data_IF_151154795820
#
_entry.id   IF_151154795820
#
_cell.length_a   1.000
_cell.length_b   1.000
_cell.length_c   1.000
_cell.angle_alpha   90.00
_cell.angle_beta   90.00
_cell.angle_gamma   90.00
#
_symmetry.space_group_name_H-M   'P 1'
#
loop_
_entity.id
_entity.type
_entity.pdbx_description
1 polymer ?
#
# COMPACT_ATOMS: atom_id res chain seq x y z
N UNK A 1 31.48 7.68 -30.90
CA UNK A 1 32.07 7.26 -29.24
C UNK A 1 31.34 7.66 -28.13
N UNK A 2 30.07 6.64 -27.84
CA UNK A 2 29.21 6.88 -27.01
C UNK A 2 29.63 6.66 -25.42
N UNK A 3 30.44 6.86 -25.21
CA UNK A 3 31.02 6.27 -23.39
C UNK A 3 29.72 5.13 -22.86
N UNK A 4 29.67 4.41 -22.19
CA UNK A 4 28.72 3.69 -21.60
C UNK A 4 29.11 3.74 -20.20
N UNK A 5 29.50 4.79 -19.93
CA UNK A 5 29.97 5.04 -18.25
C UNK A 5 29.03 4.83 -17.08
N UNK A 6 27.93 4.97 -17.53
CA UNK A 6 26.58 4.55 -16.56
C UNK A 6 26.08 3.38 -15.89
N UNK A 7 25.97 1.91 -16.91
CA UNK A 7 25.51 0.80 -16.68
C UNK A 7 26.79 -0.07 -15.97
N UNK A 8 28.23 0.28 -16.44
CA UNK A 8 29.22 -0.65 -15.56
C UNK A 8 29.28 -0.06 -14.47
N UNK A 9 28.99 1.27 -13.58
CA UNK A 9 29.29 1.83 -12.94
C UNK A 9 28.45 1.49 -11.68
N UNK A 10 26.80 1.60 -11.83
CA UNK A 10 25.68 0.91 -11.37
C UNK A 10 26.42 -1.00 -11.07
N UNK A 11 26.55 -1.54 -11.91
CA UNK A 11 27.29 -2.97 -11.66
C UNK A 11 28.08 -3.12 -10.45
N UNK A 12 30.02 -2.40 -10.82
CA UNK A 12 30.21 -2.38 -9.86
C UNK A 12 30.01 -1.69 -8.83
N UNK A 13 29.14 -0.69 -8.14
CA UNK A 13 28.77 -0.22 -6.81
C UNK A 13 27.70 -1.85 -6.58
N UNK A 14 27.03 -2.54 -7.24
CA UNK A 14 26.49 -3.60 -6.54
C UNK A 14 27.67 -4.35 -6.33
N UNK A 15 28.42 -4.79 -6.95
CA UNK A 15 29.37 -5.87 -6.90
C UNK A 15 30.24 -5.72 -5.24
N UNK A 16 30.67 -3.74 -5.51
CA UNK A 16 31.74 -3.56 -4.54
C UNK A 16 30.41 -3.65 -3.25
N UNK A 17 29.35 -3.32 -3.33
CA UNK A 17 28.71 -3.71 -1.67
C UNK A 17 28.23 -5.04 -1.73
N UNK A 18 28.34 -6.15 -2.38
CA UNK A 18 28.06 -7.46 -1.81
C UNK A 18 29.90 -7.98 -2.03
N UNK A 19 30.99 -7.39 -2.29
CA UNK A 19 32.43 -7.80 -1.65
C UNK A 19 32.66 -6.97 -0.21
N UNK A 20 31.81 -5.91 0.17
CA UNK A 20 32.43 -5.48 1.45
C UNK A 20 31.58 -5.93 2.63
N UNK A 21 30.40 -6.89 2.02
CA UNK A 21 29.56 -6.95 3.68
C UNK A 21 28.27 -6.08 3.89
N UNK A 22 28.58 -5.23 3.34
CA UNK A 22 27.63 -4.26 4.06
C UNK A 22 26.22 -4.20 3.68
N UNK A 23 25.79 -4.98 4.26
CA UNK A 23 24.08 -5.39 3.82
C UNK A 23 23.67 -4.33 4.80
N UNK A 24 23.20 -3.19 4.03
CA UNK A 24 22.67 -1.87 4.47
C UNK A 24 21.20 -2.05 4.55
N UNK A 25 20.35 -2.81 5.76
CA UNK A 25 18.81 -2.89 5.64
C UNK A 25 18.47 -1.47 5.31
N UNK A 26 18.72 0.24 6.16
CA UNK A 26 17.69 0.90 6.32
C UNK A 26 17.72 1.47 5.45
N UNK A 27 18.06 1.10 3.41
CA UNK A 27 17.16 2.23 2.92
C UNK A 27 16.20 1.42 2.23
N UNK A 28 16.22 -0.07 2.10
CA UNK A 28 15.29 -0.88 2.04
C UNK A 28 13.60 -0.91 2.82
N UNK A 29 14.01 -0.49 4.17
CA UNK A 29 12.70 -0.23 5.13
C UNK A 29 12.11 0.68 4.94
N UNK A 30 13.37 2.13 4.82
CA UNK A 30 12.97 4.20 4.36
C UNK A 30 12.11 3.73 3.26
N UNK A 31 12.78 2.80 1.87
CA UNK A 31 11.86 2.57 0.82
C UNK A 31 10.29 2.19 0.77
N UNK A 32 10.46 0.48 1.84
CA UNK A 32 8.64 0.67 2.08
C UNK A 32 7.78 1.30 2.41
N UNK A 33 8.49 1.81 3.47
CA UNK A 33 7.54 3.04 4.13
C UNK A 33 7.25 4.05 3.39
N UNK A 34 8.21 4.56 2.95
CA UNK A 34 7.79 6.02 1.57
C UNK A 34 6.79 5.52 0.72
N UNK A 35 6.69 3.68 -0.14
CA UNK A 35 6.19 3.56 -1.17
C UNK A 35 4.69 3.55 -0.52
N UNK A 36 4.52 2.71 0.85
CA UNK A 36 3.58 2.70 1.68
C UNK A 36 2.62 3.53 2.26
N UNK A 37 3.37 4.65 2.20
CA UNK A 37 2.84 5.86 2.94
C UNK A 37 2.38 6.76 1.22
N UNK A 38 2.59 6.56 0.34
CA UNK A 38 2.37 7.16 -0.88
C UNK A 38 0.49 6.45 -1.29
N UNK A 39 0.97 5.26 -0.90
CA UNK A 39 -0.42 4.18 -1.29
C UNK A 39 -1.28 4.86 0.32
N UNK A 40 -1.02 4.54 0.58
CA UNK A 40 -2.32 5.28 1.50
C UNK A 40 -2.75 6.37 1.65
N UNK A 41 -1.85 7.40 1.07
CA UNK A 41 -2.29 8.75 1.26
C UNK A 41 -3.50 8.85 -0.08
N UNK A 42 -3.47 7.98 -1.28
CA UNK A 42 -4.00 7.51 -2.09
C UNK A 42 -5.31 6.99 -2.02
N UNK A 43 -5.18 5.76 -1.25
CA UNK A 43 -6.01 4.92 -0.78
C UNK A 43 -6.97 5.12 0.01
N UNK A 44 -6.65 5.90 1.54
CA UNK A 44 -7.70 6.32 2.27
C UNK A 44 -8.11 7.22 2.25
N UNK A 45 -8.29 8.23 1.17
CA UNK A 45 -9.07 8.71 1.22
C UNK A 45 -10.35 8.67 0.51
N UNK A 46 -9.69 8.16 -0.71
CA UNK A 46 -10.81 7.77 -2.01
C UNK A 46 -11.85 6.23 -1.59
N UNK A 47 -11.16 5.56 -0.54
CA UNK A 47 -12.05 4.49 0.30
C UNK A 47 -12.92 4.87 1.77
N UNK A 48 -12.54 5.15 1.91
CA UNK A 48 -13.02 5.63 3.18
C UNK A 48 -14.23 6.89 2.58
N UNK A 49 -14.46 7.50 1.51
CA UNK A 49 -15.20 8.46 0.88
C UNK A 49 -16.10 6.90 0.45
N UNK A 50 -15.86 6.16 -0.26
CA UNK A 50 -16.55 5.33 -1.38
C UNK A 50 -16.96 4.42 -0.14
N UNK A 51 -16.28 3.53 0.98
CA UNK A 51 -17.15 3.43 1.70
C UNK A 51 -18.51 3.88 2.77
N UNK A 52 -18.16 5.25 2.92
CA UNK A 52 -19.15 5.79 3.76
C UNK A 52 -20.63 6.34 2.64
N UNK A 53 -20.54 6.34 1.18
CA UNK A 53 -21.10 6.34 0.46
C UNK A 53 -21.87 5.00 -0.17
N UNK A 54 -21.21 3.88 0.47
CA UNK A 54 -21.83 2.82 0.12
C UNK A 54 -22.71 2.24 1.04
N UNK A 55 -22.15 2.34 2.35
CA UNK A 55 -22.78 2.53 3.73
C UNK A 55 -24.12 2.99 3.91
N UNK A 56 -24.17 4.48 3.64
CA UNK A 56 -25.00 5.09 4.16
C UNK A 56 -25.92 6.22 3.13
N UNK A 57 -25.70 6.13 1.71
CA UNK A 57 -26.38 7.34 0.88
C UNK A 57 -26.55 6.00 -0.14
N UNK A 58 -25.54 4.72 -0.52
CA UNK A 58 -26.09 4.27 -1.65
C UNK A 58 -27.51 4.13 -2.03
N UNK A 59 -28.00 3.60 -3.10
CA UNK A 59 -29.75 2.95 -3.03
C UNK A 59 -29.25 1.94 -3.16
N UNK A 60 -30.22 0.55 -2.70
CA UNK A 60 -30.02 -1.05 -2.63
C UNK A 60 -29.61 -1.31 -3.99
N UNK A 61 -30.10 -0.77 -4.99
CA UNK A 61 -29.57 -1.30 -6.18
C UNK A 61 -28.45 -0.73 -6.58
N UNK A 62 -27.83 -0.26 -6.38
CA UNK A 62 -26.95 0.76 -6.34
C UNK A 62 -25.16 -0.28 -5.36
N UNK A 63 -25.59 -0.74 -4.36
CA UNK A 63 -24.73 -1.20 -3.00
C UNK A 63 -24.86 -2.47 -3.85
N UNK A 64 -25.79 -3.07 -4.37
CA UNK A 64 -25.73 -4.89 -4.26
C UNK A 64 -24.72 -5.13 -5.91
N UNK A 65 -25.04 -3.79 -6.82
CA UNK A 65 -24.07 -3.70 -8.06
C UNK A 65 -22.39 -3.46 -7.79
N UNK A 66 -22.07 -2.63 -6.59
CA UNK A 66 -21.28 -1.93 -6.96
C UNK A 66 -19.81 -3.13 -5.54
N UNK A 67 -20.86 -3.36 -4.66
CA UNK A 67 -20.12 -4.42 -3.64
C UNK A 67 -19.42 -5.55 -4.33
N UNK A 68 -20.05 -6.68 -5.05
CA UNK A 68 -19.51 -7.47 -6.31
C UNK A 68 -18.61 -6.72 -7.17
N UNK A 69 -18.16 -6.30 -7.28
CA UNK A 69 -16.88 -5.28 -8.39
C UNK A 69 -15.95 -4.86 -7.40
N UNK A 70 -16.44 -4.17 -6.56
CA UNK A 70 -15.07 -4.16 -5.18
C UNK A 70 -14.21 -5.00 -5.18
N UNK A 71 -15.31 -6.38 -4.48
CA UNK A 71 -14.82 -7.49 -4.39
C UNK A 71 -14.06 -8.25 -5.48
N UNK A 72 -14.34 -8.14 -6.88
CA UNK A 72 -13.58 -8.78 -7.78
C UNK A 72 -12.27 -7.55 -8.37
N UNK A 73 -12.33 -6.67 -7.58
CA UNK A 73 -11.07 -5.43 -8.20
C UNK A 73 -10.09 -6.31 -6.92
N UNK A 74 -10.29 -6.07 -6.07
CA UNK A 74 -9.73 -6.66 -4.79
C UNK A 74 -8.44 -7.93 -5.21
N UNK A 75 -9.70 -8.77 -5.81
CA UNK A 75 -9.11 -10.39 -6.42
C UNK A 75 -8.25 -9.96 -7.39
N UNK A 76 -8.19 -9.19 -8.47
CA UNK A 76 -7.19 -9.04 -9.55
C UNK A 76 -5.48 -9.34 -8.80
N UNK A 77 -4.81 -9.85 -9.69
CA UNK A 77 -3.48 -10.83 -9.61
C UNK A 77 -2.71 -8.99 -9.49
N UNK A 78 -2.09 -9.16 -8.46
CA UNK A 78 -1.05 -7.22 -8.33
C UNK A 78 -0.23 -7.53 -9.44
N UNK A 79 0.48 -8.20 -10.30
CA UNK A 79 1.45 -8.52 -11.63
C UNK A 79 0.45 -7.71 -12.49
N UNK A 80 -0.77 -7.41 -12.45
CA UNK A 80 -1.52 -7.03 -13.86
C UNK A 80 -1.61 -5.31 -13.38
N UNK A 81 -1.86 -5.01 -12.20
CA UNK A 81 -1.52 -3.49 -11.38
C UNK A 81 -0.32 -3.47 -11.72
N UNK A 82 0.98 -4.29 -11.36
CA UNK A 82 2.21 -3.51 -11.84
C UNK A 82 2.74 -3.60 -13.39
N UNK A 83 1.96 -4.32 -14.62
CA UNK A 83 2.08 -4.15 -15.70
C UNK A 83 1.54 -2.63 -16.27
N UNK A 84 -0.16 -2.38 -15.65
CA UNK A 84 -0.55 -1.45 -16.21
C UNK A 84 0.18 -0.20 -15.25
N UNK A 85 0.92 -0.31 -14.40
CA UNK A 85 1.94 0.89 -13.56
C UNK A 85 3.00 0.73 -14.89
N UNK A 86 3.81 -0.08 -15.37
CA UNK A 86 4.57 0.19 -17.05
C UNK A 86 4.05 1.45 -18.10
N UNK A 87 3.40 0.74 -18.20
CA UNK A 87 2.19 0.41 -19.66
C UNK A 87 1.51 2.00 -19.51
N UNK A 88 0.49 2.43 -18.26
CA UNK A 88 -0.11 3.40 -18.29
C UNK A 88 0.89 4.53 -17.29
N UNK A 89 0.57 4.33 -16.26
CA UNK A 89 0.74 5.15 -15.16
C UNK A 89 2.26 6.06 -15.59
N UNK A 90 3.11 4.79 -15.64
CA UNK A 90 4.41 5.83 -15.91
C UNK A 90 4.57 6.96 -17.09
N UNK A 91 4.63 6.49 -17.85
CA UNK A 91 4.64 7.48 -19.53
C UNK A 91 3.40 8.76 -18.82
N UNK A 92 2.21 8.30 -18.34
CA UNK A 92 1.52 9.70 -18.09
C UNK A 92 2.43 10.83 -16.51
N UNK A 93 2.77 10.15 -15.95
CA UNK A 93 3.66 11.17 -14.83
C UNK A 93 5.05 11.50 -15.38
N UNK A 94 5.33 10.72 -16.28
CA UNK A 94 6.61 11.40 -17.63
C UNK A 94 6.37 12.42 -17.85
N UNK A 95 5.25 12.11 -18.72
CA UNK A 95 4.46 13.22 -19.65
C UNK A 95 4.35 14.49 -18.90
N UNK A 96 3.70 14.63 -17.20
CA UNK A 96 3.27 15.54 -16.66
C UNK A 96 4.50 16.43 -16.27
N UNK A 97 5.83 15.63 -15.76
CA UNK A 97 6.51 15.52 -15.13
C UNK A 97 7.57 16.53 -16.47
N UNK A 98 7.75 16.41 -17.43
CA UNK A 98 8.39 17.06 -18.31
C UNK A 98 8.10 17.84 -18.65
N UNK A 99 6.47 18.18 -18.27
CA UNK A 99 5.85 19.75 -18.20
C UNK A 99 6.14 20.63 -17.43
N UNK A 100 6.29 20.56 -16.77
CA UNK A 100 6.55 21.02 -15.15
C UNK A 100 7.97 21.27 -14.74
N UNK A 101 8.76 19.78 -14.82
CA UNK A 101 10.30 19.88 -14.34
C UNK A 101 10.88 19.23 -15.22
N UNK A 102 11.70 19.35 -16.48
CA UNK A 102 12.51 18.34 -17.38
C UNK A 102 12.97 17.13 -16.97
N UNK A 103 13.15 15.97 -16.71
CA UNK A 103 13.82 15.68 -16.32
C UNK A 103 13.81 15.30 -14.91
N UNK A 104 13.16 15.56 -13.71
CA UNK A 104 12.86 15.54 -12.91
C UNK A 104 12.45 14.08 -12.12
N UNK A 105 11.96 13.20 -13.70
CA UNK A 105 10.75 12.24 -12.93
C UNK A 105 11.74 10.77 -13.16
N UNK A 106 12.16 10.65 -12.93
CA UNK A 106 12.79 8.91 -13.49
C UNK A 106 11.56 7.76 -13.96
N UNK A 107 12.09 6.74 -15.38
CA UNK A 107 11.09 6.38 -15.52
C UNK A 107 9.60 4.97 -14.50
N UNK A 108 10.80 4.84 -13.07
CA UNK A 108 10.94 3.88 -12.16
C UNK A 108 11.16 5.19 -10.93
N UNK A 109 9.79 5.04 -10.23
CA UNK A 109 9.72 5.85 -9.29
C UNK A 109 9.00 5.45 -7.69
N UNK A 110 9.43 5.92 -6.94
CA UNK A 110 8.52 5.37 -5.60
C UNK A 110 7.04 5.95 -5.49
N UNK A 111 6.60 7.48 -6.44
CA UNK A 111 5.43 7.90 -6.43
C UNK A 111 4.56 7.30 -7.64
N UNK A 112 5.17 6.81 -8.62
CA UNK A 112 4.31 5.71 -9.92
C UNK A 112 4.03 4.36 -9.05
N UNK A 113 5.05 3.80 -8.12
CA UNK A 113 4.56 2.14 -7.60
C UNK A 113 3.58 2.86 -6.48
N UNK A 114 3.81 4.07 -5.77
CA UNK A 114 2.57 4.37 -4.41
C UNK A 114 1.50 4.28 -5.02
N UNK A 115 1.59 4.99 -5.78
CA UNK A 115 0.00 5.59 -6.59
C UNK A 115 -0.84 4.36 -7.19
N UNK A 116 -0.42 3.62 -8.01
CA UNK A 116 -0.87 1.97 -8.04
C UNK A 116 -1.01 1.49 -7.23
N UNK A 117 0.08 1.37 -6.50
CA UNK A 117 -0.39 0.12 -5.17
C UNK A 117 -1.56 0.96 -4.30
N UNK A 118 -2.14 2.35 -4.40
CA UNK A 118 -3.16 3.05 -3.36
C UNK A 118 -4.61 2.51 -4.81
N UNK A 119 -4.07 2.55 -5.65
CA UNK A 119 -5.15 2.57 -6.52
C UNK A 119 -5.90 1.06 -6.04
N UNK A 120 -4.62 -0.11 -6.09
CA UNK A 120 -5.08 -1.72 -5.66
C UNK A 120 -5.85 -1.75 -4.38
N UNK A 121 -5.37 -0.93 -3.49
CA UNK A 121 -6.04 -0.99 -1.93
C UNK A 121 -7.28 -0.32 -2.17
N UNK A 122 -7.35 0.66 -2.42
CA UNK A 122 -8.85 0.96 -2.40
C UNK A 122 -10.23 0.22 -1.65
N UNK A 123 -10.57 -1.19 -3.17
CA UNK A 123 -11.41 -1.71 -2.82
C UNK A 123 -11.14 -2.23 -1.45
N UNK A 124 -9.89 -3.02 -1.11
CA UNK A 124 -9.97 -3.30 0.15
C UNK A 124 -10.52 -2.67 1.52
N UNK A 125 -10.10 -1.37 1.05
CA UNK A 125 -9.90 -0.13 2.51
C UNK A 125 -11.37 -0.20 2.24
N UNK A 126 -12.16 0.31 1.06
CA UNK A 126 -13.55 0.56 0.79
C UNK A 126 -14.53 -0.43 1.54
N UNK A 127 -13.98 -1.82 1.08
CA UNK A 127 -14.84 -3.15 1.35
C UNK A 127 -14.85 -3.12 3.20
N UNK A 128 -13.86 -3.31 3.86
CA UNK A 128 -13.08 -3.60 5.44
C UNK A 128 -14.23 -2.05 6.71
N UNK A 129 -14.38 -0.95 5.71
CA UNK A 129 -15.11 0.53 6.06
C UNK A 129 -16.28 0.06 6.15
N UNK A 130 -16.68 -0.40 5.15
CA UNK A 130 -18.10 -0.52 4.68
C UNK A 130 -19.02 -1.61 5.60
N UNK A 131 -17.90 -2.87 6.04
CA UNK A 131 -18.31 -3.55 6.95
C UNK A 131 -18.30 -3.17 8.36
N UNK A 132 -17.21 -2.35 8.83
CA UNK A 132 -17.08 -1.85 10.22
C UNK A 132 -18.29 -1.02 10.29
N UNK A 133 -18.47 0.18 9.54
CA UNK A 133 -19.99 1.01 9.60
C UNK A 133 -21.08 0.03 9.14
N UNK A 134 -21.18 -0.84 8.97
CA UNK A 134 -22.63 -1.51 8.72
C UNK A 134 -22.95 -2.68 10.14
N UNK A 135 -21.73 -2.67 10.99
CA UNK A 135 -21.87 -3.38 12.08
C UNK A 135 -22.31 -3.11 13.28
N UNK A 136 -22.44 -1.34 13.57
CA UNK A 136 -23.05 -0.70 13.82
C UNK A 136 -24.59 -0.70 14.26
N UNK A 137 -24.85 -0.41 15.55
CA UNK A 137 -26.18 -1.26 16.11
C UNK A 137 -27.37 -0.44 14.94
N UNK A 138 -28.25 -0.75 14.35
CA UNK A 138 -29.78 -0.14 13.70
C UNK A 138 -30.20 0.67 14.74
N UNK A 139 -30.17 0.47 15.88
CA UNK A 139 -31.14 1.41 16.91
C UNK A 139 -30.41 2.80 17.05
N UNK A 140 -28.81 2.74 17.27
CA UNK A 140 -28.00 4.24 17.13
C UNK A 140 -29.01 4.81 15.83
N UNK A 141 -28.62 4.67 14.22
CA UNK A 141 -29.24 5.13 13.09
C UNK A 141 -30.50 5.61 13.73
N UNK A 142 -31.75 4.88 14.13
CA UNK A 142 -32.75 5.10 14.42
C UNK A 142 -33.29 5.83 15.15
N UNK A 143 -32.69 5.91 16.42
CA UNK A 143 -32.26 6.79 17.53
C UNK A 143 -31.87 8.57 17.10
N UNK A 144 -31.42 8.40 16.29
CA UNK A 144 -30.89 9.25 16.02
C UNK A 144 -31.56 10.24 15.03
N UNK A 145 -31.94 9.50 14.09
CA UNK A 145 -33.16 9.82 13.33
C UNK A 145 -34.22 10.53 13.66
N UNK A 146 -35.08 9.65 14.23
CA UNK A 146 -35.89 10.23 15.67
C UNK A 146 -35.94 10.93 16.39
N UNK A 147 -34.84 11.58 16.66
CA UNK A 147 -34.13 12.97 17.35
C UNK A 147 -34.65 13.91 16.26
N UNK A 148 -34.75 13.83 14.53
CA UNK A 148 -34.39 14.86 13.85
C UNK A 148 -33.57 15.23 13.48
N UNK A 149 -32.27 14.48 13.55
CA UNK A 149 -31.02 14.58 12.64
C UNK A 149 -31.19 14.09 11.64
N UNK A 150 -30.78 14.88 10.19
CA UNK A 150 -30.05 14.71 9.23
C UNK A 150 -29.34 12.92 9.03
N UNK A 151 -29.29 12.33 7.93
CA UNK A 151 -28.65 11.04 7.54
C UNK A 151 -27.17 11.37 7.88
N UNK A 152 -26.62 12.85 6.83
CA UNK A 152 -25.33 13.43 6.79
C UNK A 152 -25.14 13.79 8.50
N UNK A 153 -25.61 14.20 9.40
CA UNK A 153 -25.53 14.51 10.97
C UNK A 153 -25.55 13.38 11.69
N UNK A 154 -26.46 11.86 11.58
CA UNK A 154 -26.09 10.88 12.23
C UNK A 154 -24.90 10.55 11.40
N UNK A 155 -24.68 10.02 10.41
CA UNK A 155 -23.53 9.74 9.63
C UNK A 155 -22.31 10.07 10.22
N UNK A 156 -22.04 11.48 10.15
CA UNK A 156 -20.99 11.83 11.30
C UNK A 156 -20.84 12.42 12.74
N UNK A 157 -22.05 11.98 13.69
CA UNK A 157 -21.94 11.85 14.52
C UNK A 157 -22.27 10.90 15.88
N UNK A 158 -22.81 9.97 14.79
CA UNK A 158 -23.00 8.88 15.66
C UNK A 158 -22.37 7.42 15.01
N UNK A 159 -22.52 7.53 13.28
CA UNK A 159 -21.91 6.23 13.01
C UNK A 159 -20.49 5.88 12.71
N UNK A 160 -19.53 7.41 12.63
CA UNK A 160 -18.25 7.50 12.17
C UNK A 160 -17.74 7.49 13.79
N UNK A 161 -17.91 7.84 14.67
CA UNK A 161 -17.67 7.77 16.11
C UNK A 161 -17.75 6.31 16.38
N UNK A 162 -18.75 5.73 16.39
CA UNK A 162 -19.27 4.63 16.61
C UNK A 162 -18.29 3.26 15.88
N UNK A 163 -18.25 3.53 14.65
CA UNK A 163 -16.89 2.73 13.35
C UNK A 163 -15.79 3.10 13.25
N UNK A 164 -15.29 3.69 14.45
CA UNK A 164 -14.03 4.10 14.72
C UNK A 164 -13.06 3.44 14.60
N UNK A 165 -12.97 2.25 15.80
CA UNK A 165 -12.40 1.39 15.54
C UNK A 165 -11.85 0.44 14.54
N UNK A 166 -13.08 0.08 14.15
CA UNK A 166 -13.12 -0.71 13.15
C UNK A 166 -12.49 0.47 11.34
N UNK A 167 -12.57 1.59 11.55
CA UNK A 167 -11.93 1.93 10.27
C UNK A 167 -10.69 2.39 10.80
N UNK A 168 -10.30 2.76 11.86
CA UNK A 168 -8.65 2.65 12.18
C UNK A 168 -8.07 1.17 11.95
N UNK A 169 -8.47 0.03 11.64
CA UNK A 169 -8.05 -1.03 12.04
C UNK A 169 -8.13 -1.75 10.46
N UNK A 170 -9.34 -1.20 9.73
CA UNK A 170 -9.19 -1.40 8.03
C UNK A 170 -8.15 -0.56 7.41
N UNK A 171 -7.44 0.73 8.15
CA UNK A 171 -6.26 1.55 7.53
C UNK A 171 -5.15 0.36 7.98
N UNK A 172 -4.44 0.00 9.09
CA UNK A 172 -3.95 -0.63 9.54
C UNK A 172 -3.35 -1.78 8.69
N UNK A 173 -4.42 -2.71 8.35
CA UNK A 173 -4.56 -3.85 7.48
C UNK A 173 -3.98 -3.57 6.38
N UNK A 174 -4.46 -2.59 5.61
CA UNK A 174 -4.16 -1.58 4.22
C UNK A 174 -2.89 -1.42 4.80
N UNK A 175 -2.15 -1.27 5.40
CA UNK A 175 -0.93 -0.72 5.67
C UNK A 175 -0.18 -1.78 5.60
N UNK A 176 -0.17 -2.38 6.39
CA UNK A 176 0.08 -4.07 6.69
C UNK A 176 0.24 -4.79 5.05
N UNK A 177 -0.74 -4.54 4.38
CA UNK A 177 -0.42 -5.32 2.88
C UNK A 177 0.43 -4.32 2.36
N UNK A 178 0.59 -3.24 2.09
CA UNK A 178 1.00 -2.29 1.46
C UNK A 178 2.64 -2.57 1.65
N UNK A 179 3.01 -2.76 2.73
CA UNK A 179 4.26 -3.31 3.44
C UNK A 179 4.94 -4.53 2.60
N UNK A 180 3.89 -5.51 2.65
CA UNK A 180 4.31 -6.73 1.87
C UNK A 180 3.94 -6.95 0.19
N UNK A 181 3.84 -5.77 -0.26
CA UNK A 181 3.93 -5.58 -1.80
C UNK A 181 5.00 -5.97 -2.55
N UNK A 182 4.83 -6.76 -3.43
CA UNK A 182 6.41 -7.30 -4.28
C UNK A 182 6.34 -6.66 -5.67
N UNK A 183 5.22 -7.30 -6.54
CA UNK A 183 5.49 -7.10 -7.93
C UNK A 183 4.90 -5.86 -8.85
N UNK A 184 4.05 -5.11 -7.42
CA UNK A 184 3.62 -3.83 -8.47
C UNK A 184 5.16 -2.87 -8.26
N UNK A 185 5.74 -2.83 -7.13
CA UNK A 185 7.35 -2.31 -6.43
C UNK A 185 8.02 -2.82 -7.14
N UNK A 186 8.84 -4.05 -8.08
CA UNK A 186 9.04 -4.46 -8.78
C UNK A 186 9.34 -4.05 -10.64
N UNK A 187 8.04 -4.04 -10.51
CA UNK A 187 7.99 -3.30 -12.17
C UNK A 187 8.19 -1.92 -12.02
N UNK A 188 7.70 -0.69 -11.01
CA UNK A 188 7.23 0.61 -10.94
C UNK A 188 8.18 1.80 -10.39
N UNK A 189 8.92 0.97 -9.00
CA UNK A 189 9.72 1.51 -8.23
C UNK A 189 11.11 1.11 -8.64
N UNK A 190 11.78 0.28 -9.08
CA UNK A 190 12.71 -0.21 -9.20
C UNK A 190 14.18 -0.72 -8.51
N UNK A 191 15.08 -0.87 -8.54
CA UNK A 191 15.73 -2.04 -8.27
C UNK A 191 16.91 -1.08 -7.05
N UNK A 192 16.37 0.19 -6.78
CA UNK A 192 17.84 1.22 -6.29
C UNK A 192 17.75 1.16 -5.05
N UNK A 193 18.44 0.44 -4.31
CA UNK A 193 18.66 0.68 -2.46
C UNK A 193 19.30 2.17 -2.12
N UNK A 194 18.49 3.20 -2.60
CA UNK A 194 18.68 4.44 -2.39
C UNK A 194 18.07 5.05 -0.58
N UNK A 195 18.71 5.59 -0.33
CA UNK A 195 18.20 6.21 1.06
C UNK A 195 17.90 7.58 0.63
N UNK A 196 16.84 8.18 0.31
CA UNK A 196 16.06 9.08 -0.22
C UNK A 196 14.46 9.00 0.40
N UNK A 197 14.41 10.37 0.63
CA UNK A 197 12.60 10.39 0.88
C UNK A 197 11.93 11.23 -0.05
N UNK A 198 13.17 11.46 -1.09
CA UNK A 198 12.34 12.49 -2.77
C UNK A 198 11.22 11.23 -2.97
N UNK A 199 10.23 11.48 -3.63
CA UNK A 199 9.26 10.45 -3.96
C UNK A 199 9.38 10.21 -5.65
N UNK A 200 10.17 11.52 -6.43
CA UNK A 200 10.65 10.91 -7.80
C UNK A 200 11.74 9.88 -8.27
N UNK A 201 12.46 9.51 -7.06
CA UNK A 201 13.50 8.75 -7.54
C UNK A 201 13.14 7.35 -7.55
N UNK A 202 13.88 6.77 -7.87
CA UNK A 202 14.06 4.67 -7.84
C UNK A 202 14.14 4.56 -6.22
N UNK A 203 13.32 3.71 -5.52
CA UNK A 203 13.78 2.86 -4.43
C UNK A 203 12.91 1.54 -4.59
N UNK A 204 13.77 1.14 -3.68
CA UNK A 204 13.50 -0.59 -3.33
C UNK A 204 12.82 -0.83 -2.24
N UNK A 205 12.18 -1.80 -2.11
CA UNK A 205 11.85 -2.04 -0.89
C UNK A 205 12.26 -3.42 -0.17
N UNK A 206 12.36 -4.39 0.95
CA UNK A 206 12.45 -5.19 1.37
C UNK A 206 11.62 -6.48 0.66
N UNK A 207 10.39 -6.77 0.61
CA UNK A 207 10.30 -7.76 0.08
C UNK A 207 11.02 -7.77 -1.73
N UNK A 208 11.22 -6.62 -2.40
CA UNK A 208 11.73 -6.68 -3.68
C UNK A 208 13.28 -7.21 -3.28
N UNK A 209 14.27 -6.32 -2.19
CA UNK A 209 15.33 -6.83 -1.93
C UNK A 209 15.55 -8.42 -1.65
N UNK A 210 14.27 -9.23 -1.25
CA UNK A 210 14.57 -10.48 -0.83
C UNK A 210 14.50 -11.11 -2.01
N UNK A 211 13.34 -10.71 -2.96
CA UNK A 211 13.50 -11.33 -4.68
C UNK A 211 14.72 -11.40 -4.92
N UNK A 212 15.20 -10.15 -5.12
CA UNK A 212 16.32 -10.26 -6.10
C UNK A 212 17.96 -10.66 -5.16
N UNK A 213 17.69 -10.85 -3.91
CA UNK A 213 18.81 -11.18 -3.23
C UNK A 213 18.44 -13.48 -3.45
N UNK A 214 17.19 -13.70 -3.20
CA UNK A 214 16.79 -15.00 -3.47
C UNK A 214 16.99 -15.63 -5.00
N UNK A 215 17.07 -14.57 -6.05
CA UNK A 215 17.13 -14.97 -7.68
C UNK A 215 18.22 -15.18 -8.03
N UNK A 216 18.84 -15.93 -9.27
CA UNK A 216 20.14 -16.55 -9.53
C UNK A 216 20.62 -17.68 -8.69
N UNK A 217 21.91 -18.53 -9.27
CA UNK A 217 22.52 -19.60 -8.74
C UNK A 217 22.77 -19.26 -7.22
N UNK A 218 22.35 -19.28 -6.31
CA UNK A 218 22.48 -19.31 -4.66
C UNK A 218 23.00 -20.42 -4.14
N UNK A 219 24.13 -20.24 -3.21
CA UNK A 219 24.75 -20.99 -2.34
C UNK A 219 23.71 -20.75 -1.05
N UNK A 220 23.38 -21.63 -0.67
CA UNK A 220 22.26 -21.55 0.57
C UNK A 220 22.97 -21.43 1.68
N UNK A 221 24.14 -21.07 2.08
CA UNK A 221 25.12 -20.70 3.24
C UNK A 221 25.75 -19.71 3.11
N UNK A 222 25.07 -19.04 1.76
CA UNK A 222 25.88 -17.64 1.39
C UNK A 222 25.56 -16.46 2.14
N UNK A 223 26.31 -15.68 2.30
CA UNK A 223 26.18 -14.09 3.03
C UNK A 223 24.79 -13.24 2.49
N UNK A 224 24.75 -13.68 0.96
CA UNK A 224 24.00 -13.38 0.80
C UNK A 224 22.54 -13.52 0.89
N UNK A 225 22.25 -14.70 0.96
CA UNK A 225 21.16 -15.76 1.38
C UNK A 225 20.65 -15.64 2.79
N UNK A 226 21.84 -15.52 3.78
CA UNK A 226 21.24 -15.16 5.20
C UNK A 226 21.13 -13.81 5.14
N UNK A 227 21.22 -13.01 4.50
CA UNK A 227 20.71 -11.42 4.61
C UNK A 227 19.16 -11.48 3.76
N UNK A 228 19.02 -12.06 2.73
CA UNK A 228 17.74 -12.18 2.60
C UNK A 228 16.99 -12.84 3.69
N UNK A 229 17.27 -13.94 4.54
CA UNK A 229 15.68 -15.07 5.15
C UNK A 229 16.18 -13.80 6.66
N UNK A 230 16.88 -13.15 6.71
CA UNK A 230 17.24 -12.19 7.71
C UNK A 230 16.47 -11.16 7.91
N UNK A 231 16.25 -10.35 6.53
CA UNK A 231 15.15 -9.28 6.31
C UNK A 231 14.00 -9.83 6.05
N UNK A 232 13.61 -11.25 5.56
CA UNK A 232 11.93 -11.73 5.77
C UNK A 232 11.56 -11.89 7.38
N UNK A 233 12.22 -12.38 8.01
CA UNK A 233 12.15 -12.42 9.34
C UNK A 233 11.57 -11.23 9.40
N UNK A 234 12.47 -10.11 9.57
CA UNK A 234 12.37 -8.89 10.47
C UNK A 234 11.01 -8.74 9.39
N UNK A 235 10.78 -8.68 8.33
CA UNK A 235 9.42 -8.08 7.82
C UNK A 235 8.02 -8.90 8.37
N UNK A 236 8.62 -10.27 8.79
CA UNK A 236 7.53 -10.75 9.33
C UNK A 236 7.28 -10.60 10.76
N UNK A 237 8.00 -10.47 11.61
CA UNK A 237 7.39 -9.58 12.79
C UNK A 237 6.93 -8.64 12.56
N UNK A 238 7.23 -7.51 12.10
CA UNK A 238 6.59 -6.05 11.92
C UNK A 238 5.25 -6.34 10.96
N UNK A 239 5.06 -6.86 10.12
CA UNK A 239 3.56 -7.13 9.39
C UNK A 239 3.38 -7.92 11.01
N UNK A 240 3.48 -8.83 11.22
CA UNK A 240 2.43 -9.56 12.36
C UNK A 240 2.08 -9.05 13.76
N UNK A 241 3.02 -7.90 13.80
CA UNK A 241 2.81 -6.97 15.15
C UNK A 241 1.49 -5.72 14.69
N UNK A 242 1.59 -5.70 13.51
CA UNK A 242 0.70 -4.40 12.80
C UNK A 242 -0.60 -4.75 12.93
N UNK A 243 -0.51 -6.68 12.21
CA UNK A 243 -1.62 -7.18 12.24
C UNK A 243 -2.55 -7.73 13.34
N UNK A 244 -1.50 -7.88 14.44
CA UNK A 244 -2.21 -8.31 16.03
C UNK A 244 -2.87 -7.05 16.59
N UNK A 245 -2.30 -5.36 16.49
CA UNK A 245 -2.68 -4.10 16.98
C UNK A 245 -4.33 -4.32 16.22
N UNK A 246 -4.13 -4.22 14.75
CA UNK A 246 -5.32 -3.76 13.86
C UNK A 246 -6.60 -5.03 14.44
N UNK A 247 -6.05 -6.50 15.08
CA UNK A 247 -7.27 -7.50 15.03
C UNK A 247 -7.81 -7.15 16.69
N UNK A 248 -6.72 -6.77 17.91
CA UNK A 248 -7.13 -6.35 19.29
C UNK A 248 -8.21 -5.08 18.87
N UNK A 249 -7.62 -3.76 18.03
CA UNK A 249 -8.51 -2.85 17.76
C UNK A 249 -9.91 -3.36 17.27
N UNK A 250 -10.33 -4.32 16.68
CA UNK A 250 -11.69 -4.67 15.97
C UNK A 250 -12.31 -5.48 17.00
N UNK A 251 -11.55 -6.69 18.05
CA UNK A 251 -12.15 -7.13 18.98
C UNK A 251 -12.51 -6.03 20.35
N UNK A 252 -11.79 -4.90 20.41
CA UNK A 252 -11.81 -4.27 21.75
C UNK A 252 -13.33 -3.32 21.07
N UNK A 253 -13.46 -3.41 19.76
CA UNK A 253 -14.76 -2.44 19.35
C UNK A 253 -16.15 -3.24 19.19
N UNK A 254 -15.60 -4.57 19.21
CA UNK A 254 -16.86 -5.78 18.95
C UNK A 254 -17.33 -5.72 20.56
N UNK A 255 -17.16 -5.84 21.71
CA UNK A 255 -17.18 -6.26 22.99
C UNK A 255 -17.70 -4.50 23.72
N UNK A 256 -17.76 -3.64 22.30
CA UNK A 256 -18.48 -2.45 23.18
C UNK A 256 -19.42 -2.48 22.95
N UNK A 257 -20.18 -3.00 21.86
CA UNK A 257 -21.50 -3.24 21.16
C UNK A 257 -22.43 -4.19 21.34
N UNK A 258 -21.61 -5.88 21.86
CA UNK A 258 -22.32 -7.13 22.48
C UNK A 258 -22.96 -6.46 23.69
#
# INVERSE_FOLDING_TARGET
>A
RFESRGLGDVYKRQDQVASSGSFGAIPVFVGTILISLIAMLVAVPIGLYSAIYLSQYAPYKVRTFAKPIIEILAGIPTVVYGFFAVITVAPFFRDLGDKIAPGALSGESAIIAGTVMGIMIIPFITSLTDDAMNAVPSSLKEGSLAMGATVSETTKQVIIPASFHGIVASFLLAFSRAIGETMIVVMAAGFAANLTLNPFESVTTVTVQIVGLLTGDQEFDSAKTLSAFALAFVLFFLTLILNVIALNMVKKYRELYE
#
